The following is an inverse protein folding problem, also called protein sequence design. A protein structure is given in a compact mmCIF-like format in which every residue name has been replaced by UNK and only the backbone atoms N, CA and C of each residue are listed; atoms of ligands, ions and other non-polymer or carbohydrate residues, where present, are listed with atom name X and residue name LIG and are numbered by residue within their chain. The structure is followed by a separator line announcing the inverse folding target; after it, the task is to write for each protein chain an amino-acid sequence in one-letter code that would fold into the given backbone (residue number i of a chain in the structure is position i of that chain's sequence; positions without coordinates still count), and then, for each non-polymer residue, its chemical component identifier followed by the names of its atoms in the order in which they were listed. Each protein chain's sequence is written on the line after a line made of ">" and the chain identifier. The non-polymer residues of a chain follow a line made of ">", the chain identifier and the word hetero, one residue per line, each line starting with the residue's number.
data_IF_325724057793
#
_entry.id   IF_325724057793
#
_cell.length_a   1.000
_cell.length_b   1.000
_cell.length_c   1.000
_cell.angle_alpha   90.00
_cell.angle_beta   90.00
_cell.angle_gamma   90.00
#
_symmetry.space_group_name_H-M   'P 1'
#
loop_
_entity.id
_entity.type
_entity.pdbx_description
1 polymer ?
#
# COMPACT_ATOMS: atom_id res chain seq x y z
N UNK A 1 -15.67 -2.93 19.19
CA UNK A 1 -15.41 -1.81 18.29
C UNK A 1 -14.88 -0.40 19.06
N UNK A 2 -14.00 -0.67 19.17
CA UNK A 2 -12.92 1.13 19.20
C UNK A 2 -13.54 2.56 18.69
N UNK A 3 -13.69 3.47 19.27
CA UNK A 3 -13.85 4.50 18.60
C UNK A 3 -12.78 5.53 18.20
N UNK A 4 -12.65 6.24 16.96
CA UNK A 4 -11.92 7.23 17.18
C UNK A 4 -10.86 7.82 18.68
N UNK A 5 -11.89 8.10 19.31
CA UNK A 5 -11.54 8.47 20.94
C UNK A 5 -10.95 7.66 21.34
N UNK A 6 -11.21 6.35 21.48
CA UNK A 6 -10.62 5.69 22.37
C UNK A 6 -9.41 4.87 21.96
N UNK A 7 -9.05 5.01 20.71
CA UNK A 7 -7.89 5.08 19.85
C UNK A 7 -6.61 6.13 20.65
N UNK A 8 -7.30 7.50 20.99
CA UNK A 8 -6.55 8.74 21.27
C UNK A 8 -5.95 8.67 22.72
N UNK A 9 -7.01 7.76 23.59
CA UNK A 9 -6.53 7.47 25.41
C UNK A 9 -5.38 6.49 25.58
N UNK A 10 -5.23 5.74 24.52
CA UNK A 10 -4.02 3.94 24.20
C UNK A 10 -2.53 4.66 24.69
N UNK A 11 -2.30 4.08 25.52
CA UNK A 11 -0.77 4.71 25.72
C UNK A 11 0.43 3.77 24.62
N UNK A 12 0.42 4.37 23.00
CA UNK A 12 1.07 3.75 22.37
C UNK A 12 2.75 2.87 22.81
N UNK A 13 2.74 3.28 23.63
CA UNK A 13 4.32 2.29 24.18
C UNK A 13 3.61 0.62 24.35
N UNK A 14 2.51 -0.09 24.15
CA UNK A 14 2.20 -1.40 24.12
C UNK A 14 1.36 -1.60 22.79
N UNK A 15 1.43 -2.45 22.18
CA UNK A 15 1.39 -3.22 21.16
C UNK A 15 -0.22 -3.38 21.22
N UNK A 16 -0.90 -2.38 20.45
CA UNK A 16 -2.35 -2.47 20.10
C UNK A 16 -2.84 -3.61 19.13
N UNK A 17 -3.71 -4.64 19.38
CA UNK A 17 -3.85 -5.72 18.11
C UNK A 17 -5.54 -5.22 17.89
N UNK A 18 -5.38 -4.64 16.81
CA UNK A 18 -7.10 -4.24 15.91
C UNK A 18 -7.44 -5.70 15.03
N UNK A 19 -8.69 -5.84 15.32
CA UNK A 19 -9.47 -6.76 14.18
C UNK A 19 -10.36 -6.28 13.74
N UNK A 20 -10.39 -6.27 12.67
CA UNK A 20 -11.82 -5.39 11.88
C UNK A 20 -12.20 -7.15 10.33
N UNK A 21 -13.31 -7.04 9.91
CA UNK A 21 -13.92 -8.13 9.03
C UNK A 21 -13.57 -6.73 7.77
N UNK A 22 -13.18 -7.48 6.68
CA UNK A 22 -12.35 -7.30 5.39
C UNK A 22 -13.94 -7.06 4.85
N UNK A 23 -14.81 -6.02 4.76
CA UNK A 23 -15.92 -6.67 3.87
C UNK A 23 -16.52 -6.46 2.23
N UNK A 24 -16.83 -7.79 2.19
CA UNK A 24 -17.32 -8.58 1.27
C UNK A 24 -16.31 -8.99 -0.15
N UNK A 25 -14.98 -9.14 0.45
CA UNK A 25 -14.08 -9.27 -1.12
C UNK A 25 -14.00 -11.12 -0.97
N UNK A 26 -13.96 -11.81 -0.05
CA UNK A 26 -14.19 -12.81 -0.02
C UNK A 26 -14.85 -13.84 1.49
N UNK A 27 -15.90 -14.38 1.50
CA UNK A 27 -16.16 -15.06 1.99
C UNK A 27 -15.13 -16.03 2.51
N UNK A 28 -14.48 -16.78 1.92
CA UNK A 28 -14.28 -18.15 2.00
C UNK A 28 -12.32 -18.30 2.39
N UNK A 29 -11.86 -16.60 2.58
CA UNK A 29 -10.66 -16.33 2.48
C UNK A 29 -10.28 -16.76 3.54
N UNK A 30 -8.83 -16.80 4.23
CA UNK A 30 -7.84 -17.41 5.34
C UNK A 30 -7.83 -15.95 5.81
N UNK A 31 -7.83 -16.64 7.62
CA UNK A 31 -7.73 -15.12 8.09
C UNK A 31 -6.67 -14.05 8.22
N UNK A 32 -6.51 -12.95 7.52
CA UNK A 32 -5.16 -11.86 7.56
C UNK A 32 -5.38 -11.34 8.40
N UNK A 33 -3.85 -11.56 9.29
CA UNK A 33 -3.28 -10.70 10.42
C UNK A 33 -2.21 -9.56 9.57
N UNK A 34 -3.06 -8.41 9.80
CA UNK A 34 -2.02 -7.10 9.44
C UNK A 34 -0.75 -6.51 10.85
N UNK A 35 0.14 -6.65 10.01
CA UNK A 35 0.89 -5.91 11.44
C UNK A 35 1.81 -4.67 10.95
N UNK A 36 0.94 -3.39 11.64
CA UNK A 36 1.59 -2.57 11.38
C UNK A 36 3.04 -1.64 11.90
N UNK A 37 4.00 -1.92 11.25
CA UNK A 37 5.34 -1.75 12.25
C UNK A 37 5.76 -0.22 12.11
N UNK A 38 6.38 0.56 13.44
CA UNK A 38 6.87 2.08 13.48
C UNK A 38 7.52 2.33 12.15
N UNK A 39 7.55 3.28 11.86
CA UNK A 39 8.54 4.01 10.48
C UNK A 39 9.78 4.04 10.98
N UNK A 40 10.44 3.16 9.65
CA UNK A 40 11.77 3.53 10.17
C UNK A 40 12.84 4.70 10.60
N UNK A 41 11.76 5.82 10.05
CA UNK A 41 12.88 7.09 10.06
C UNK A 41 12.41 7.88 11.16
N UNK A 42 11.33 7.55 12.02
CA UNK A 42 10.89 8.04 13.45
C UNK A 42 12.50 8.44 14.37
N UNK A 43 13.19 9.00 13.34
CA UNK A 43 14.53 10.00 13.59
C UNK A 43 14.51 10.33 15.31
N UNK A 44 13.58 10.50 15.80
CA UNK A 44 13.67 11.01 17.13
C UNK A 44 13.49 9.46 18.33
N UNK A 45 13.51 8.57 17.92
CA UNK A 45 13.35 7.27 19.05
C UNK A 45 14.17 6.12 18.41
N UNK A 46 15.38 5.78 18.66
CA UNK A 46 16.02 4.57 18.29
C UNK A 46 15.59 3.60 18.73
N UNK A 47 14.57 3.48 19.81
CA UNK A 47 13.69 2.25 20.21
C UNK A 47 12.76 2.36 19.19
N UNK A 48 12.17 3.16 17.83
CA UNK A 48 10.73 2.66 17.46
C UNK A 48 11.90 1.89 16.00
N UNK A 49 12.78 2.36 16.01
CA UNK A 49 13.73 1.54 14.73
C UNK A 49 13.86 0.35 15.04
N UNK A 50 14.56 0.06 16.36
CA UNK A 50 14.64 -0.87 16.33
C UNK A 50 13.50 -2.46 16.62
N UNK A 51 12.96 -1.43 17.11
CA UNK A 51 11.15 -2.47 17.32
C UNK A 51 10.44 -2.83 16.29
N UNK A 52 10.71 -1.91 15.23
CA UNK A 52 10.30 -2.46 13.95
C UNK A 52 11.12 -3.63 13.07
N UNK A 53 12.64 -3.56 13.35
CA UNK A 53 13.99 -4.39 12.84
C UNK A 53 12.92 -6.00 13.34
N UNK A 54 12.91 -6.14 15.05
CA UNK A 54 12.85 -6.85 15.58
C UNK A 54 11.73 -7.60 15.26
N UNK A 55 10.18 -7.11 14.84
CA UNK A 55 8.90 -7.42 14.73
C UNK A 55 9.22 -8.35 13.45
N UNK A 56 10.40 -7.27 12.64
CA UNK A 56 10.00 -7.77 11.00
C UNK A 56 11.26 -9.48 11.02
N UNK A 57 12.27 -9.31 12.28
CA UNK A 57 13.10 -10.52 12.27
C UNK A 57 12.54 -11.83 13.01
N UNK A 58 11.63 -11.03 13.48
CA UNK A 58 11.20 -12.51 15.04
C UNK A 58 9.48 -13.13 14.73
N UNK A 59 9.13 -12.08 13.56
CA UNK A 59 7.36 -12.34 13.23
C UNK A 59 7.54 -13.73 12.09
N UNK A 60 6.73 -14.43 12.25
CA UNK A 60 6.83 -15.54 10.81
C UNK A 60 5.47 -14.88 10.18
N UNK A 61 5.98 -14.72 9.20
CA UNK A 61 4.77 -13.53 8.20
C UNK A 61 5.22 -14.37 6.65
N UNK A 62 4.07 -14.33 5.92
CA UNK A 62 4.13 -14.50 4.70
C UNK A 62 4.15 -13.48 3.51
N UNK A 63 4.03 -12.43 3.98
CA UNK A 63 4.36 -11.00 3.22
C UNK A 63 4.81 -10.28 3.85
N UNK A 64 5.71 -9.42 3.43
CA UNK A 64 6.14 -8.37 3.92
C UNK A 64 5.69 -6.99 2.55
N UNK A 65 4.77 -6.05 3.41
CA UNK A 65 4.63 -4.89 2.17
C UNK A 65 5.68 -3.93 2.66
N UNK A 66 6.52 -3.37 1.60
CA UNK A 66 7.65 -2.16 1.61
C UNK A 66 6.51 -0.88 1.26
N UNK A 67 5.86 -0.05 2.07
CA UNK A 67 5.55 0.97 1.88
C UNK A 67 5.96 2.24 1.56
N UNK A 68 6.42 2.51 0.44
CA UNK A 68 7.44 4.07 0.07
C UNK A 68 6.11 5.37 -0.80
N UNK A 69 6.41 6.39 -0.26
CA UNK A 69 6.02 7.58 -0.79
C UNK A 69 6.95 7.85 -2.47
N UNK A 70 6.22 8.17 -3.26
CA UNK A 70 6.98 8.57 -4.61
C UNK A 70 8.24 10.25 -3.96
N UNK A 71 7.68 11.06 -2.98
CA UNK A 71 9.01 11.94 -2.30
C UNK A 71 9.94 11.33 -1.93
N UNK A 72 9.50 10.26 -1.07
CA UNK A 72 10.96 9.49 -0.57
C UNK A 72 11.68 8.68 -1.56
N UNK A 73 11.62 8.45 -2.92
CA UNK A 73 12.12 7.53 -3.64
C UNK A 73 13.83 8.26 -3.96
N UNK A 74 14.51 7.37 -3.60
CA UNK A 74 15.81 7.65 -4.34
C UNK A 74 16.60 8.60 -2.54
N UNK A 75 16.35 8.78 -1.50
CA UNK A 75 16.69 9.29 -0.45
C UNK A 75 17.85 8.21 -0.02
N UNK A 76 18.84 8.61 0.39
CA UNK A 76 20.20 8.41 1.51
C UNK A 76 19.58 6.98 2.35
N UNK A 77 18.51 7.85 2.90
CA UNK A 77 17.82 6.81 4.00
C UNK A 77 17.23 6.06 3.65
N UNK A 78 16.20 5.56 3.05
CA UNK A 78 15.52 4.86 1.83
C UNK A 78 16.55 3.73 1.43
N UNK A 79 17.26 4.15 0.61
CA UNK A 79 18.60 3.42 0.19
C UNK A 79 19.07 2.45 1.40
N UNK A 80 19.72 3.36 2.36
CA UNK A 80 20.08 2.73 3.61
C UNK A 80 19.35 0.95 4.14
N UNK A 81 18.21 1.79 4.42
CA UNK A 81 17.00 1.10 4.88
C UNK A 81 16.87 -0.43 3.53
N UNK A 82 16.70 -0.27 2.48
CA UNK A 82 16.20 -1.28 1.68
C UNK A 82 17.65 -1.75 1.64
N UNK A 83 18.84 -1.14 1.56
CA UNK A 83 19.57 -2.58 1.31
C UNK A 83 19.68 -3.00 3.31
N UNK A 84 19.29 -2.55 4.16
CA UNK A 84 19.29 -3.78 5.58
C UNK A 84 18.42 -4.86 5.37
N UNK A 85 16.64 -4.00 4.40
CA UNK A 85 16.08 -5.38 4.02
C UNK A 85 16.61 -6.33 3.03
N UNK A 86 17.38 -6.28 2.11
CA UNK A 86 17.60 -7.10 1.26
C UNK A 86 18.85 -8.13 1.84
N UNK A 87 19.75 -7.94 3.16
CA UNK A 87 20.65 -8.33 3.49
C UNK A 87 19.57 -9.26 4.50
N UNK A 88 18.53 -8.72 5.29
CA UNK A 88 17.82 -9.28 6.45
C UNK A 88 16.48 -9.77 6.62
N UNK A 89 16.26 -9.72 5.42
CA UNK A 89 14.50 -10.39 4.64
C UNK A 89 15.06 -11.43 3.64
N UNK A 90 13.80 -12.28 3.91
CA UNK A 90 13.32 -12.94 2.59
C UNK A 90 12.63 -12.40 0.82
N UNK A 91 13.75 -11.77 0.28
CA UNK A 91 13.64 -10.89 -0.61
C UNK A 91 12.16 -11.48 -1.29
N UNK A 92 12.09 -12.93 -1.79
CA UNK A 92 10.99 -13.07 -1.96
C UNK A 92 9.22 -13.03 -1.76
N UNK A 93 9.24 -12.76 -0.48
CA UNK A 93 8.45 -12.59 0.46
C UNK A 93 7.70 -10.97 0.06
N UNK A 94 9.17 -10.59 -0.60
CA UNK A 94 8.40 -8.98 -0.59
C UNK A 94 7.78 -8.18 -1.51
N UNK A 95 6.61 -6.95 -0.98
CA UNK A 95 5.92 -6.91 -2.61
C UNK A 95 6.02 -5.28 -2.26
N UNK A 96 7.01 -4.17 -2.65
CA UNK A 96 7.16 -3.16 -2.79
C UNK A 96 5.66 -1.87 -3.15
N UNK A 97 5.38 -1.74 -2.45
CA UNK A 97 4.12 -0.63 -2.17
C UNK A 97 4.12 0.52 -2.73
N UNK A 98 4.09 1.85 -3.78
CA UNK A 98 4.44 2.87 -4.24
C UNK A 98 3.15 3.68 -4.22
N UNK A 99 2.99 3.89 -2.46
CA UNK A 99 1.62 5.00 -2.52
C UNK A 99 1.59 6.29 -2.82
N UNK A 100 0.92 7.21 -2.35
CA UNK A 100 0.64 8.80 -2.46
C UNK A 100 0.40 9.33 -3.71
N UNK A 101 0.03 8.25 -5.21
CA UNK A 101 -0.24 8.25 -6.35
C UNK A 101 -0.97 9.57 -6.79
N UNK A 102 -2.25 9.57 -5.84
CA UNK A 102 -2.98 11.12 -6.33
C UNK A 102 -2.68 12.25 -5.37
N UNK A 103 -1.64 12.40 -5.11
CA UNK A 103 -0.21 13.56 -5.18
C UNK A 103 0.03 14.04 -6.30
N UNK A 104 0.28 13.02 -7.20
CA UNK A 104 1.02 13.55 -8.32
C UNK A 104 0.40 14.49 -9.15
N UNK A 105 1.32 15.08 -9.98
CA UNK A 105 0.76 16.24 -11.25
C UNK A 105 1.25 16.09 -12.41
N UNK A 106 -0.12 15.73 -13.36
CA UNK A 106 -0.05 15.98 -14.52
C UNK A 106 1.36 16.29 -15.49
N UNK A 107 1.94 17.49 -15.27
CA UNK A 107 2.95 18.24 -15.42
C UNK A 107 4.29 18.29 -15.22
N UNK A 108 4.20 17.38 -13.85
CA UNK A 108 5.53 17.65 -13.26
C UNK A 108 6.02 15.61 -12.89
N UNK A 109 5.00 14.61 -13.02
CA UNK A 109 5.41 14.04 -12.44
C UNK A 109 4.82 12.81 -13.90
N UNK A 110 5.59 11.65 -13.64
CA UNK A 110 5.55 10.32 -14.55
C UNK A 110 5.48 9.04 -13.39
N UNK A 111 4.15 8.89 -13.17
CA UNK A 111 4.40 7.76 -12.42
C UNK A 111 5.08 6.22 -13.12
N UNK A 112 5.06 6.15 -14.41
CA UNK A 112 5.93 4.99 -14.98
C UNK A 112 7.35 5.63 -14.82
N UNK A 113 8.03 6.52 -15.15
CA UNK A 113 9.58 7.02 -14.78
C UNK A 113 9.20 6.58 -13.40
N UNK A 114 8.61 6.92 -12.69
CA UNK A 114 9.29 6.82 -10.89
C UNK A 114 8.87 5.25 -10.73
N UNK A 115 8.39 4.40 -11.39
CA UNK A 115 8.40 2.89 -10.94
C UNK A 115 9.31 2.28 -12.00
N UNK A 116 10.19 2.75 -13.27
CA UNK A 116 10.63 2.41 -13.68
C UNK A 116 12.41 3.10 -13.19
N UNK A 117 12.17 3.96 -12.65
CA UNK A 117 13.92 4.14 -11.89
C UNK A 117 13.79 3.78 -10.53
N UNK A 118 12.40 3.16 -9.28
CA UNK A 118 12.60 2.70 -8.31
C UNK A 118 12.59 1.49 -8.61
N UNK A 119 12.03 0.62 -9.73
CA UNK A 119 12.97 -1.07 -9.68
C UNK A 119 14.22 -0.92 -10.43
N UNK A 120 14.77 -0.29 -11.23
CA UNK A 120 16.25 0.36 -11.23
C UNK A 120 17.23 0.21 -9.95
N UNK A 121 16.72 0.68 -8.97
CA UNK A 121 17.55 0.94 -8.00
C UNK A 121 16.96 -0.26 -6.95
N UNK A 122 15.90 -0.69 -7.09
CA UNK A 122 15.98 -2.19 -6.20
C UNK A 122 16.90 -3.10 -6.49
N UNK A 123 17.05 -3.26 -7.93
CA UNK A 123 17.74 -4.82 -8.77
C UNK A 123 19.78 -3.84 -8.44
N UNK A 124 19.33 -3.04 -8.47
CA UNK A 124 20.84 -2.66 -7.69
C UNK A 124 21.33 -2.64 -6.40
N UNK A 125 20.62 -2.29 -5.31
CA UNK A 125 20.20 -3.16 -4.01
C UNK A 125 20.14 -4.38 -3.99
N UNK A 126 20.30 -5.30 -5.24
CA UNK A 126 20.04 -6.91 -4.74
C UNK A 126 18.84 -7.54 -4.93
N UNK A 127 17.91 -6.93 -5.36
CA UNK A 127 15.81 -7.40 -5.62
C UNK A 127 15.98 -8.05 -7.18
N UNK A 128 16.44 -9.45 -7.42
CA UNK A 128 16.59 -9.51 -8.77
C UNK A 128 15.21 -9.15 -9.63
N UNK A 129 14.01 -9.76 -9.28
CA UNK A 129 13.05 -9.59 -9.85
C UNK A 129 11.60 -8.75 -8.54
N UNK A 130 12.29 -7.93 -8.49
CA UNK A 130 11.09 -6.90 -7.10
C UNK A 130 9.35 -6.48 -7.68
N UNK A 131 8.64 -7.17 -7.36
CA UNK A 131 6.93 -6.72 -7.61
C UNK A 131 6.44 -5.70 -7.23
N UNK A 132 6.17 -4.09 -7.79
CA UNK A 132 5.90 -3.02 -7.45
C UNK A 132 4.89 -2.81 -7.69
N UNK A 133 3.52 -2.19 -6.86
CA UNK A 133 2.49 -2.09 -6.78
C UNK A 133 2.38 -0.77 -6.41
N UNK A 134 1.96 0.21 -7.30
CA UNK A 134 1.46 1.23 -7.51
C UNK A 134 -0.09 1.45 -6.89
N UNK A 135 -0.06 2.31 -5.94
CA UNK A 135 -1.38 2.82 -5.47
C UNK A 135 -1.26 4.09 -5.17
N UNK A 136 -3.23 4.46 -4.87
CA UNK A 136 -3.94 5.35 -3.88
C UNK A 136 -4.58 5.08 -2.80
N UNK A 137 -3.70 5.18 -1.88
CA UNK A 137 -4.76 3.83 -0.55
C UNK A 137 -5.73 5.13 -0.08
N UNK A 138 -5.47 6.20 -0.19
CA UNK A 138 -6.32 7.67 0.48
C UNK A 138 -7.43 7.64 -0.75
N UNK A 139 -7.60 8.04 -2.10
CA UNK A 139 -8.26 7.53 -2.97
C UNK A 139 -8.89 6.17 -2.76
N UNK A 140 -8.41 4.81 -2.70
CA UNK A 140 -9.49 4.02 -2.39
C UNK A 140 -9.97 3.64 -0.70
N UNK A 141 -9.68 4.56 -0.23
CA UNK A 141 -10.46 5.10 1.56
C UNK A 141 -11.54 5.16 1.12
N UNK A 142 -11.69 6.60 -0.17
CA UNK A 142 -12.98 7.55 -0.64
C UNK A 142 -13.77 6.42 -0.96
N UNK A 143 -13.60 5.96 -1.94
CA UNK A 143 -14.56 4.85 -2.83
C UNK A 143 -14.98 4.05 -1.98
N UNK A 144 -13.86 3.72 -0.79
CA UNK A 144 -15.00 2.16 0.16
C UNK A 144 -15.74 2.75 1.06
N UNK A 145 -15.59 4.50 1.46
CA UNK A 145 -16.98 5.43 2.17
C UNK A 145 -17.90 5.44 1.16
N UNK A 146 -17.84 5.86 0.03
CA UNK A 146 -19.32 5.76 -0.83
C UNK A 146 -19.72 4.86 -1.44
N UNK A 147 -18.68 3.48 -1.62
CA UNK A 147 -19.94 2.19 -1.96
C UNK A 147 -20.08 1.52 -0.75
N UNK A 148 -19.74 2.26 0.74
CA UNK A 148 -20.49 1.68 2.06
C UNK A 148 -21.57 2.76 2.97
N UNK A 149 -21.94 3.59 1.78
CA UNK A 149 -22.82 4.63 2.14
C UNK A 149 -22.47 5.61 3.08
N UNK A 150 -21.22 5.71 3.68
CA UNK A 150 -20.80 6.34 4.63
C UNK A 150 -21.24 8.33 4.27
N UNK A 151 -21.30 8.87 5.04
CA UNK A 151 -21.25 10.13 4.99
C UNK A 151 -19.75 11.09 4.99
N UNK A 152 -19.36 11.56 3.78
CA UNK A 152 -18.08 12.28 3.96
C UNK A 152 -18.00 13.91 4.42
N UNK A 153 -16.72 14.46 4.83
CA UNK A 153 -16.70 15.37 5.26
C UNK A 153 -16.92 16.36 4.19
N UNK A 154 -16.99 17.56 4.53
CA UNK A 154 -16.94 18.74 2.70
C UNK A 154 -15.33 18.30 2.08
N UNK A 155 -14.15 18.17 3.14
CA UNK A 155 -13.24 18.33 2.27
C UNK A 155 -12.81 16.70 1.56
N UNK A 156 -13.62 15.68 2.51
CA UNK A 156 -13.31 14.25 1.48
C UNK A 156 -14.43 14.27 0.16
N UNK A 157 -15.66 15.09 0.62
CA UNK A 157 -16.20 15.11 -0.89
C UNK A 157 -15.68 15.71 -2.33
N UNK A 158 -14.85 17.40 -1.54
CA UNK A 158 -14.11 17.20 -2.44
C UNK A 158 -12.75 16.67 -3.56
N UNK A 159 -12.32 16.02 -2.29
CA UNK A 159 -10.80 15.36 -2.80
C UNK A 159 -11.79 13.91 -3.45
N UNK A 160 -12.53 13.70 -3.40
CA UNK A 160 -13.43 12.05 -4.22
C UNK A 160 -14.15 12.81 -5.26
N UNK A 161 -14.24 14.21 -5.52
CA UNK A 161 -14.97 14.79 -7.01
C UNK A 161 -13.55 14.72 -7.78
N UNK A 162 -12.39 15.44 -7.16
CA UNK A 162 -11.09 15.39 -7.84
C UNK A 162 -10.49 14.00 -8.11
N UNK A 163 -10.42 12.98 -7.41
CA UNK A 163 -9.75 12.09 -7.59
C UNK A 163 -10.57 11.09 -8.63
N UNK A 164 -11.82 10.99 -9.08
CA UNK A 164 -12.43 10.76 -9.62
C UNK A 164 -12.41 10.65 -10.41
N UNK A 165 -12.24 12.44 -11.05
CA UNK A 165 -11.72 12.72 -12.33
C UNK A 165 -10.02 12.57 -13.09
N UNK A 166 -9.58 12.48 -11.75
CA UNK A 166 -8.04 12.15 -12.06
C UNK A 166 -7.82 10.79 -12.77
N UNK A 167 -8.16 9.82 -11.37
CA UNK A 167 -8.33 8.07 -12.50
C UNK A 167 -9.26 7.63 -13.01
N UNK A 168 -10.03 8.65 -13.75
CA UNK A 168 -10.31 7.92 -14.91
C UNK A 168 -9.52 8.62 -16.66
N UNK A 169 -9.02 9.14 -16.12
CA UNK A 169 -7.39 9.53 -16.91
C UNK A 169 -6.48 8.49 -17.43
N UNK A 170 -6.03 7.94 -18.37
CA UNK A 170 -5.14 6.49 -18.45
C UNK A 170 -3.78 6.82 -18.26
N UNK A 171 -3.25 8.34 -18.10
CA UNK A 171 -1.98 8.15 -17.04
C UNK A 171 -2.26 8.18 -15.71
N UNK A 172 -3.50 8.07 -15.62
CA UNK A 172 -3.56 7.62 -13.22
C UNK A 172 -4.36 6.27 -13.15
N UNK A 173 -4.38 5.50 -14.79
CA UNK A 173 -5.00 3.79 -14.42
C UNK A 173 -3.65 3.12 -14.05
N UNK A 174 -3.95 2.71 -12.56
CA UNK A 174 -2.92 1.74 -12.25
C UNK A 174 -3.13 0.15 -12.69
N UNK A 175 -4.68 -0.40 -12.87
CA UNK A 175 -4.42 -0.99 -12.83
C UNK A 175 -4.13 -2.09 -14.02
N UNK A 176 -3.57 -1.71 -15.04
CA UNK A 176 -2.55 -2.09 -16.17
C UNK A 176 -0.72 -2.81 -15.51
N UNK A 177 -0.31 -2.38 -13.81
CA UNK A 177 0.45 -2.79 -13.29
C UNK A 177 0.41 -4.15 -12.54
N UNK A 178 -0.90 -4.68 -12.86
CA UNK A 178 -1.32 -6.00 -11.76
C UNK A 178 -1.53 -7.11 -12.67
N UNK A 179 -0.31 -7.38 -14.13
CA UNK A 179 -0.35 -8.61 -14.92
C UNK A 179 -1.12 -9.58 -14.15
N UNK A 180 -2.06 -10.35 -14.88
CA UNK A 180 -2.34 -11.74 -14.71
C UNK A 180 -3.55 -11.28 -13.12
N UNK A 181 -3.80 -10.40 -12.41
CA UNK A 181 -5.09 -10.35 -12.26
C UNK A 181 -6.57 -10.33 -13.14
N UNK A 182 -7.30 -11.06 -12.58
CA UNK A 182 -8.37 -11.12 -13.15
C UNK A 182 -9.37 -10.26 -12.79
N UNK A 183 -9.99 -9.37 -13.51
CA UNK A 183 -10.69 -8.09 -12.99
C UNK A 183 -12.16 -8.84 -13.76
N UNK A 184 -13.05 -9.07 -12.86
CA UNK A 184 -14.25 -9.37 -13.37
C UNK A 184 -15.26 -7.97 -13.91
N UNK A 185 -15.79 -7.90 -15.25
CA UNK A 185 -16.06 -6.66 -15.86
C UNK A 185 -17.49 -6.41 -14.59
N UNK A 186 -17.69 -5.23 -14.50
CA UNK A 186 -18.35 -4.70 -13.71
C UNK A 186 -19.38 -3.26 -14.43
N UNK A 187 -20.60 -2.72 -13.59
CA UNK A 187 -20.99 -2.07 -14.07
C UNK A 187 -21.19 -0.63 -13.05
N UNK A 188 -19.99 -1.23 -12.07
CA UNK A 188 -20.15 -0.37 -10.78
C UNK A 188 -18.23 1.15 -11.59
N UNK A 189 -18.96 1.84 -11.25
CA UNK A 189 -18.02 3.13 -11.91
C UNK A 189 -16.86 3.15 -10.44
N UNK A 190 -17.31 2.93 -9.21
CA UNK A 190 -16.45 3.14 -7.98
C UNK A 190 -15.72 1.87 -8.25
N UNK A 191 -16.68 0.47 -8.62
CA UNK A 191 -15.57 -0.55 -8.76
C UNK A 191 -14.37 -0.47 -9.61
N UNK A 192 -14.49 -0.10 -10.84
CA UNK A 192 -14.03 0.00 -12.06
C UNK A 192 -12.67 1.26 -11.27
N UNK A 193 -13.21 2.54 -10.37
CA UNK A 193 -12.09 3.19 -10.29
C UNK A 193 -11.47 2.87 -8.85
N UNK A 194 -11.59 1.89 -8.59
CA UNK A 194 -11.12 1.21 -7.28
C UNK A 194 -9.69 -0.06 -8.14
N UNK A 195 -9.80 -0.25 -9.05
CA UNK A 195 -9.07 -1.03 -10.30
C UNK A 195 -8.14 -0.17 -10.04
N UNK A 196 -8.57 1.39 -10.75
CA UNK A 196 -7.66 2.22 -11.51
C UNK A 196 -6.97 2.85 -10.36
N UNK A 197 -7.01 2.86 -8.82
CA UNK A 197 -6.60 3.40 -7.57
C UNK A 197 -5.20 2.14 -7.34
N UNK A 198 -5.89 1.12 -7.88
CA UNK A 198 -3.97 -0.03 -7.41
C UNK A 198 -4.78 -1.14 -6.51
N UNK A 199 -5.24 -0.64 -5.44
CA UNK A 199 -5.80 -1.29 -4.53
C UNK A 199 -6.33 -2.24 -4.41
N UNK A 200 -7.26 -2.47 -5.16
CA UNK A 200 -8.08 -3.97 -5.64
C UNK A 200 -6.62 -4.72 -6.36
N UNK A 201 -5.91 -4.51 -7.14
CA UNK A 201 -5.13 -4.93 -7.78
C UNK A 201 -4.01 -5.93 -6.76
N UNK A 202 -3.78 -5.10 -5.75
CA UNK A 202 -2.62 -5.44 -4.31
C UNK A 202 -3.18 -6.53 -3.66
N UNK A 203 -4.88 -6.46 -3.28
CA UNK A 203 -5.89 -6.84 -2.73
C UNK A 203 -5.88 -8.53 -3.00
N UNK A 204 -5.80 -8.60 -4.19
CA UNK A 204 -6.12 -9.82 -5.17
C UNK A 204 -4.65 -10.16 -5.14
N UNK A 205 -3.77 -9.47 -5.22
CA UNK A 205 -2.01 -10.17 -4.95
C UNK A 205 -1.83 -10.67 -3.58
N UNK A 206 -2.26 -9.88 -2.49
CA UNK A 206 -2.09 -10.76 -1.29
C UNK A 206 -2.69 -12.12 -1.03
N UNK A 207 -4.59 -12.04 -1.61
CA UNK A 207 -5.15 -12.65 -1.41
C UNK A 207 -5.05 -14.49 -2.66
N UNK A 208 -4.23 -13.87 -3.36
CA UNK A 208 -4.01 -15.15 -4.38
C UNK A 208 -2.74 -16.07 -4.11
N UNK A 209 -2.22 -15.78 -3.40
CA UNK A 209 -1.37 -16.55 -2.79
C UNK A 209 0.00 -16.06 -3.39
N UNK A 210 0.37 -17.58 -3.61
CA UNK A 210 1.68 -17.85 -4.08
C UNK A 210 1.80 -17.73 -6.01
N UNK A 211 0.67 -17.99 -6.76
CA UNK A 211 -0.13 -17.54 -8.13
C UNK A 211 0.69 -16.46 -8.64
N UNK A 212 1.07 -15.21 -8.14
CA UNK A 212 1.45 -14.04 -9.11
C UNK A 212 3.08 -14.55 -9.12
N UNK A 213 3.67 -15.24 -8.75
CA UNK A 213 5.39 -15.32 -8.46
C UNK A 213 5.56 -16.39 -9.82
N UNK A 214 4.69 -17.13 -10.21
CA UNK A 214 5.09 -17.92 -11.43
C UNK A 214 5.44 -17.06 -12.85
#
# INVERSE_FOLDING_TARGET
>A
NATETDLHSYNWSEQVSISSYFHKIMPDSPRLCIIDTPGVDAALHKEHSKRAYDALLNNNYDIVLYVVSPTRLGTDAEKKHLRWVAQNLQKEKIIFVLNKLDNYHDFSDSIEDSILTFKKDLIKIGFDSPVICPISAYFSYLLKLKMTGQVFSEDEADEYIVYSKKFKRSSYDLSHYYEGVQCLPTDSEEIELSKHAGLYGLEKIIYGGKSWRN
#
